data_IF_301664690511
#
_entry.id   IF_301664690511
#
_cell.length_a   1.000
_cell.length_b   1.000
_cell.length_c   1.000
_cell.angle_alpha   90.00
_cell.angle_beta   90.00
_cell.angle_gamma   90.00
#
_symmetry.space_group_name_H-M   'P 1'
#
loop_
_entity.id
_entity.type
_entity.pdbx_description
1 polymer ?
#
# COMPACT_ATOMS: atom_id res chain seq x y z
N UNK A 1 -3.45 -7.94 -13.02
CA UNK A 1 -2.41 -8.98 -12.87
C UNK A 1 -2.48 -9.71 -14.48
N UNK A 2 -3.15 -10.57 -13.78
CA UNK A 2 -3.32 -11.57 -15.25
C UNK A 2 -3.92 -10.60 -16.84
N UNK A 3 -4.57 -9.31 -16.65
CA UNK A 3 -5.12 -8.61 -18.06
C UNK A 3 -3.71 -8.55 -18.81
N UNK A 4 -2.75 -8.02 -17.90
CA UNK A 4 -1.35 -7.47 -18.30
C UNK A 4 -0.73 -8.62 -18.72
N UNK A 5 -0.63 -10.04 -18.52
CA UNK A 5 0.16 -11.28 -18.57
C UNK A 5 0.24 -11.28 -20.40
N UNK A 6 -1.22 -11.34 -20.71
CA UNK A 6 -1.32 -11.55 -22.20
C UNK A 6 -0.56 -10.54 -23.29
N UNK A 7 -0.49 -9.75 -23.02
CA UNK A 7 0.56 -8.51 -23.61
C UNK A 7 2.27 -8.53 -23.35
N UNK A 8 1.84 -9.01 -22.14
CA UNK A 8 3.68 -9.06 -21.54
C UNK A 8 4.25 -10.36 -22.40
N UNK A 9 3.41 -11.36 -22.13
CA UNK A 9 4.10 -12.33 -22.52
C UNK A 9 4.19 -12.21 -24.39
N UNK A 10 3.63 -11.59 -25.30
CA UNK A 10 3.70 -10.69 -26.33
C UNK A 10 4.62 -10.16 -27.00
N UNK A 11 4.96 -9.36 -25.66
CA UNK A 11 6.47 -8.51 -25.44
C UNK A 11 7.71 -9.43 -25.58
N UNK A 12 7.75 -10.35 -24.50
CA UNK A 12 8.78 -11.26 -24.03
C UNK A 12 9.23 -11.86 -25.69
N UNK A 13 8.47 -12.47 -26.03
CA UNK A 13 8.56 -13.23 -27.67
C UNK A 13 9.03 -12.39 -28.25
N UNK A 14 8.49 -11.39 -28.22
CA UNK A 14 9.06 -10.32 -29.20
C UNK A 14 10.40 -9.84 -29.08
N UNK A 15 10.85 -9.84 -27.63
CA UNK A 15 12.36 -9.45 -27.13
C UNK A 15 13.05 -10.36 -27.32
N UNK A 16 12.65 -11.45 -27.46
CA UNK A 16 13.96 -12.58 -27.64
C UNK A 16 13.95 -13.03 -29.08
N UNK A 17 13.07 -12.61 -29.66
CA UNK A 17 13.00 -13.08 -31.31
C UNK A 17 14.01 -12.00 -31.87
N UNK A 18 14.30 -10.57 -30.96
CA UNK A 18 15.31 -9.56 -31.76
C UNK A 18 16.32 -9.34 -30.99
N UNK A 19 16.80 -10.61 -30.06
CA UNK A 19 17.68 -10.63 -29.46
C UNK A 19 18.19 -9.06 -28.43
N UNK A 20 17.29 -8.97 -28.13
CA UNK A 20 17.41 -7.48 -26.72
C UNK A 20 16.57 -8.10 -25.40
N UNK A 21 16.68 -9.39 -25.25
CA UNK A 21 15.90 -9.87 -24.02
C UNK A 21 17.18 -9.75 -23.00
N UNK A 22 16.83 -9.05 -21.54
CA UNK A 22 17.64 -9.39 -20.27
C UNK A 22 17.60 -10.23 -19.58
N UNK A 23 16.55 -11.00 -19.82
CA UNK A 23 16.40 -12.26 -18.80
C UNK A 23 17.58 -13.09 -19.33
N UNK A 24 17.85 -13.91 -20.31
CA UNK A 24 18.71 -15.18 -20.67
C UNK A 24 20.40 -13.89 -20.75
N UNK A 25 20.37 -12.35 -21.17
CA UNK A 25 22.04 -12.32 -21.69
C UNK A 25 22.31 -10.96 -20.06
N UNK A 26 21.28 -11.03 -19.13
CA UNK A 26 21.76 -10.44 -18.07
C UNK A 26 22.61 -11.33 -16.47
N UNK A 27 23.02 -10.57 -15.88
CA UNK A 27 23.50 -10.82 -14.52
C UNK A 27 22.37 -11.97 -14.01
N UNK A 28 22.62 -13.34 -13.30
CA UNK A 28 21.78 -13.46 -12.72
C UNK A 28 21.63 -12.87 -11.53
N UNK A 29 21.94 -12.48 -10.89
CA UNK A 29 21.86 -11.17 -9.96
C UNK A 29 20.54 -10.42 -10.33
N UNK A 30 20.31 -9.48 -11.13
CA UNK A 30 19.14 -9.39 -12.25
C UNK A 30 17.80 -9.71 -11.66
N UNK A 31 17.79 -10.87 -12.41
CA UNK A 31 16.75 -12.53 -12.80
C UNK A 31 16.55 -12.60 -11.28
N UNK A 32 17.16 -12.90 -10.19
CA UNK A 32 17.06 -13.28 -8.61
C UNK A 32 16.34 -11.96 -7.96
N UNK A 33 16.86 -10.65 -8.54
CA UNK A 33 15.59 -9.96 -7.74
C UNK A 33 14.34 -9.68 -8.35
N UNK A 34 14.35 -9.71 -9.88
CA UNK A 34 12.87 -9.67 -10.52
C UNK A 34 12.04 -10.91 -9.44
N UNK A 35 12.51 -11.77 -9.51
CA UNK A 35 11.84 -12.86 -9.04
C UNK A 35 11.47 -12.85 -7.53
N UNK A 36 12.37 -12.08 -6.63
CA UNK A 36 12.21 -11.61 -5.62
C UNK A 36 11.15 -10.85 -5.43
N UNK A 37 10.85 -9.73 -6.15
CA UNK A 37 9.85 -8.81 -6.08
C UNK A 37 8.38 -9.82 -6.00
N UNK A 38 8.01 -10.68 -6.54
CA UNK A 38 6.92 -11.24 -6.45
C UNK A 38 6.64 -11.99 -4.72
N UNK A 39 7.21 -12.21 -3.81
CA UNK A 39 7.68 -12.96 -2.76
C UNK A 39 7.44 -11.48 -1.87
N UNK A 40 7.77 -10.89 -2.24
CA UNK A 40 8.17 -9.81 -1.33
C UNK A 40 7.06 -8.72 -1.70
N UNK A 41 6.34 -8.28 -2.34
CA UNK A 41 4.95 -7.57 -2.40
C UNK A 41 3.99 -8.37 -2.10
N UNK A 42 3.73 -9.90 -2.66
CA UNK A 42 2.92 -10.86 -2.55
C UNK A 42 2.20 -10.92 -1.02
N UNK A 43 3.14 -11.52 -0.37
CA UNK A 43 3.65 -12.04 1.28
C UNK A 43 3.11 -11.05 2.13
N UNK A 44 3.30 -9.22 2.07
CA UNK A 44 2.76 -8.85 2.84
C UNK A 44 1.16 -8.37 2.21
N UNK A 45 0.86 -8.26 1.53
CA UNK A 45 -1.01 -8.56 0.97
C UNK A 45 -1.22 -9.71 1.24
N UNK A 46 -0.84 -10.71 1.57
CA UNK A 46 -1.50 -12.04 1.88
C UNK A 46 -1.81 -11.86 3.15
N UNK A 47 -0.61 -11.20 4.27
CA UNK A 47 -0.61 -11.14 5.70
C UNK A 47 -1.86 -9.78 6.10
N UNK A 48 -2.25 -8.69 5.23
CA UNK A 48 -2.63 -7.34 5.38
C UNK A 48 -3.87 -8.01 4.76
N UNK A 49 -4.26 -9.03 3.50
CA UNK A 49 -5.90 -9.54 3.60
C UNK A 49 -6.32 -10.61 4.60
N UNK A 50 -5.19 -11.52 5.15
CA UNK A 50 -5.82 -12.20 6.25
C UNK A 50 -6.16 -11.44 7.80
N UNK A 51 -5.49 -10.46 7.90
CA UNK A 51 -5.46 -9.64 8.75
C UNK A 51 -6.55 -8.47 9.07
N UNK A 52 -6.93 -8.01 7.58
CA UNK A 52 -8.25 -6.82 7.50
C UNK A 52 -9.30 -7.77 8.06
N UNK A 53 -9.30 -9.36 7.48
CA UNK A 53 -10.58 -10.04 7.89
C UNK A 53 -11.35 -9.82 9.13
N UNK A 54 -10.17 -9.61 10.24
CA UNK A 54 -10.35 -9.32 11.54
C UNK A 54 -10.58 -7.84 12.22
N UNK A 55 -10.63 -6.87 10.90
CA UNK A 55 -10.51 -5.69 11.84
C UNK A 55 -11.81 -4.96 11.31
N UNK A 56 -12.41 -3.93 12.31
CA UNK A 56 -13.45 -3.16 11.54
C UNK A 56 -12.76 -2.06 10.32
N UNK A 57 -13.60 -2.09 9.41
CA UNK A 57 -13.15 -1.22 8.16
C UNK A 57 -12.20 0.13 8.47
N UNK A 58 -12.86 0.71 9.66
CA UNK A 58 -12.43 1.87 10.07
C UNK A 58 -11.22 1.87 10.99
N UNK A 59 -10.83 0.54 11.47
CA UNK A 59 -9.41 0.64 12.27
C UNK A 59 -8.60 0.17 10.97
N UNK A 60 -9.01 -0.36 9.66
CA UNK A 60 -8.15 -0.58 8.60
C UNK A 60 -7.73 0.77 8.40
N UNK A 61 -8.85 1.61 7.92
CA UNK A 61 -8.55 2.97 7.80
C UNK A 61 -7.59 4.14 8.29
N UNK A 62 -7.48 3.83 9.82
CA UNK A 62 -6.24 4.30 10.38
C UNK A 62 -4.85 3.86 10.42
N UNK A 63 -4.71 2.74 10.16
CA UNK A 63 -4.05 1.78 9.95
C UNK A 63 -3.24 1.91 8.77
N UNK A 64 -4.20 2.63 7.63
CA UNK A 64 -3.50 2.65 6.42
C UNK A 64 -2.63 4.23 6.02
N UNK A 65 -2.58 4.66 7.54
CA UNK A 65 -2.11 5.97 7.18
C UNK A 65 -0.61 6.17 7.90
N UNK A 66 -0.29 4.74 8.54
CA UNK A 66 0.76 4.36 8.86
C UNK A 66 2.03 4.60 7.79
N UNK A 67 1.41 3.51 6.66
CA UNK A 67 2.16 3.80 5.51
C UNK A 67 2.60 4.71 4.97
N UNK A 68 2.19 5.56 4.12
CA UNK A 68 2.60 7.19 3.98
C UNK A 68 3.52 7.62 4.90
N UNK A 69 3.51 7.41 5.89
CA UNK A 69 4.21 8.45 6.85
C UNK A 69 5.45 7.61 7.22
N UNK A 70 5.86 6.40 6.99
CA UNK A 70 6.74 5.02 7.00
C UNK A 70 7.58 5.61 5.71
N UNK A 71 7.09 6.28 4.98
CA UNK A 71 7.59 6.28 3.35
C UNK A 71 8.04 7.65 3.31
N UNK A 72 7.15 8.72 4.11
CA UNK A 72 7.60 9.93 4.48
C UNK A 72 8.68 10.00 5.01
N UNK A 73 9.28 9.68 6.10
CA UNK A 73 10.27 9.17 6.91
C UNK A 73 11.32 8.76 6.36
N UNK A 74 11.48 7.70 5.37
CA UNK A 74 12.34 6.90 5.02
C UNK A 74 12.65 8.11 3.81
N UNK A 75 11.96 8.57 2.97
CA UNK A 75 12.29 9.60 2.21
C UNK A 75 13.42 10.95 2.76
N UNK A 76 12.71 11.36 3.84
CA UNK A 76 13.56 12.41 4.74
C UNK A 76 14.94 12.03 5.43
N UNK A 77 14.75 10.67 5.97
CA UNK A 77 15.89 10.27 6.76
C UNK A 77 16.80 9.35 6.47
N UNK A 78 16.70 8.74 4.82
CA UNK A 78 17.61 8.07 5.03
C UNK A 78 18.05 8.09 3.35
N UNK A 79 16.95 8.96 2.30
CA UNK A 79 17.29 9.26 1.21
C UNK A 79 17.49 10.96 1.38
N UNK A 80 17.41 11.49 2.28
CA UNK A 80 17.73 12.98 2.65
C UNK A 80 17.19 13.81 1.34
N UNK A 81 15.91 13.64 1.00
CA UNK A 81 14.98 14.52 -0.23
C UNK A 81 14.63 15.74 0.87
N UNK A 82 14.98 16.86 -0.25
CA UNK A 82 14.24 18.07 0.63
C UNK A 82 13.17 17.77 0.71
N UNK A 83 13.31 18.03 2.35
CA UNK A 83 11.74 18.33 3.14
C UNK A 83 11.54 20.21 2.65
N UNK A 84 10.91 20.37 2.07
CA UNK A 84 10.39 21.38 1.77
C UNK A 84 8.63 22.10 2.34
N UNK A 85 8.62 23.19 2.14
CA UNK A 85 7.20 23.49 3.45
C UNK A 85 5.81 23.56 2.79
N UNK A 86 5.55 23.07 1.33
CA UNK A 86 4.77 22.52 0.81
C UNK A 86 4.10 20.73 1.54
N UNK A 87 5.28 20.14 1.52
CA UNK A 87 5.25 19.11 1.87
C UNK A 87 4.66 19.24 3.51
N UNK A 88 5.65 19.50 4.35
CA UNK A 88 5.34 20.12 5.57
C UNK A 88 3.88 20.58 5.59
N UNK A 89 2.72 21.69 4.73
CA UNK A 89 1.76 21.68 5.14
C UNK A 89 0.96 20.48 4.88
N UNK A 90 1.03 20.35 3.69
CA UNK A 90 0.36 18.08 3.08
C UNK A 90 -0.02 17.77 4.41
N UNK A 91 1.23 17.28 4.89
CA UNK A 91 1.36 16.65 5.78
C UNK A 91 0.70 16.62 7.41
N UNK A 92 0.86 18.01 7.48
CA UNK A 92 0.42 18.21 8.58
C UNK A 92 -1.31 18.55 8.69
N UNK A 93 -2.32 18.89 7.68
CA UNK A 93 -3.04 18.60 6.99
C UNK A 93 -3.74 17.04 7.28
N UNK A 94 -3.03 16.59 6.80
CA UNK A 94 -3.63 15.29 6.35
C UNK A 94 -3.82 14.68 8.13
N UNK A 95 -3.20 14.66 8.53
CA UNK A 95 -2.35 14.09 10.42
C UNK A 95 -3.73 14.79 11.29
N UNK A 96 -3.91 16.14 10.90
CA UNK A 96 -5.27 16.62 11.77
C UNK A 96 -6.41 16.19 11.06
N UNK A 97 -6.68 16.33 9.87
CA UNK A 97 -7.43 15.17 9.14
C UNK A 97 -7.98 14.05 9.89
N UNK A 98 -7.01 12.98 9.90
CA UNK A 98 -6.82 11.84 11.00
C UNK A 98 -7.11 12.23 11.85
N UNK A 99 -6.41 12.66 12.79
CA UNK A 99 -6.82 12.76 14.57
C UNK A 99 -7.84 13.26 14.50
N UNK A 100 -9.01 13.95 13.72
CA UNK A 100 -10.05 14.63 14.21
C UNK A 100 -10.98 12.93 14.01
N UNK A 101 -10.85 12.61 12.62
CA UNK A 101 -11.51 11.63 12.20
C UNK A 101 -11.64 10.73 13.24
N UNK A 102 -10.46 9.81 14.16
CA UNK A 102 -10.28 8.79 14.93
C UNK A 102 -10.61 9.30 15.92
N UNK A 103 -10.98 10.74 16.35
CA UNK A 103 -11.41 11.64 17.74
C UNK A 103 -12.96 11.15 17.76
N UNK A 104 -13.64 11.33 16.70
CA UNK A 104 -14.68 11.23 16.52
C UNK A 104 -15.24 9.78 16.56
N UNK A 105 -14.44 8.71 15.81
CA UNK A 105 -14.55 7.42 15.91
C UNK A 105 -14.90 6.82 17.41
N UNK A 106 -14.05 7.11 18.25
CA UNK A 106 -13.88 6.37 19.99
C UNK A 106 -14.98 7.24 20.56
N UNK A 107 -15.40 8.68 20.11
CA UNK A 107 -16.53 9.39 20.73
C UNK A 107 -17.92 9.11 20.05
N UNK A 108 -18.07 8.68 19.21
CA UNK A 108 -19.53 8.16 18.33
C UNK A 108 -20.10 6.25 18.67
N UNK A 109 -19.73 5.76 20.21
CA UNK A 109 -20.78 4.35 20.76
C UNK A 109 -21.43 4.89 21.21
N UNK A 110 -22.68 5.66 21.00
CA UNK A 110 -24.26 5.66 21.23
C UNK A 110 -24.69 4.68 21.12
N UNK A 111 -24.46 3.96 21.71
CA UNK A 111 -25.46 2.49 21.63
C UNK A 111 -27.61 3.22 21.19
N UNK A 112 -27.59 2.86 20.32
CA UNK A 112 -29.25 3.54 19.91
C UNK A 112 -29.63 2.22 20.70
N UNK A 113 -30.91 2.86 21.76
CA UNK A 113 -31.45 1.85 22.77
C UNK A 113 -32.65 1.22 21.03
N UNK A 114 -32.75 -0.15 21.60
CA UNK A 114 -33.47 -1.06 20.74
C UNK A 114 -35.10 -0.25 20.96
N UNK A 115 -35.80 0.11 20.01
CA UNK A 115 -36.82 0.70 19.96
C UNK A 115 -37.90 -0.39 20.49
N UNK A 116 -38.64 -0.76 21.74
CA UNK A 116 -39.08 -1.61 21.76
C UNK A 116 -40.68 -1.86 20.77
N UNK A 117 -40.60 -2.75 20.10
CA UNK A 117 -42.11 -3.16 19.29
C UNK A 117 -42.89 -3.06 20.24
N UNK A 118 -44.03 -2.09 19.57
CA UNK A 118 -45.04 -1.95 20.25
C UNK A 118 -45.73 -2.77 20.27
N UNK A 119 -46.86 -3.19 21.24
CA UNK A 119 -47.24 -4.66 21.13
C UNK A 119 -48.88 -4.17 20.42
#
# INVERSE_FOLDING_TARGET
VLLLSVPALGYIVYLIATEQDHILSSSGTDTALLIGCGPVTSIPLLLFAFGARLLRLSTIGIMQYIAPTIVFLIAVLIFDEPFGTTQAIAFGLIWTALAMYSWSMFRGREIRPAVPAAR
#
